data_IF_493743401349
#
_entry.id   IF_493743401349
#
_cell.length_a   1.000
_cell.length_b   1.000
_cell.length_c   1.000
_cell.angle_alpha   90.00
_cell.angle_beta   90.00
_cell.angle_gamma   90.00
#
_symmetry.space_group_name_H-M   'P 1'
#
loop_
_entity.id
_entity.type
_entity.pdbx_description
1 polymer ?
#
# COMPACT_ATOMS: atom_id res chain seq x y z
N UNK A 1 -35.23 -2.33 12.48
CA UNK A 1 -35.21 -1.57 14.02
C UNK A 1 -33.62 -1.77 14.34
N UNK A 2 -32.83 -0.84 14.48
CA UNK A 2 -31.48 -1.02 15.14
C UNK A 2 -31.18 -1.51 16.43
N UNK A 3 -30.86 -3.10 16.47
CA UNK A 3 -30.68 -3.78 17.78
C UNK A 3 -30.53 -2.86 18.99
N UNK A 4 -31.01 -3.77 20.18
CA UNK A 4 -30.49 -2.94 21.67
C UNK A 4 -28.87 -3.06 21.34
N UNK A 5 -28.42 -4.40 21.26
CA UNK A 5 -26.73 -4.14 20.89
C UNK A 5 -26.11 -3.18 20.27
N UNK A 6 -26.84 -2.63 19.25
CA UNK A 6 -26.08 -1.96 18.32
C UNK A 6 -26.24 0.15 18.92
N UNK A 7 -27.30 0.05 19.39
CA UNK A 7 -27.37 0.88 20.41
C UNK A 7 -26.51 1.35 21.68
N UNK A 8 -26.36 0.18 22.04
CA UNK A 8 -25.09 0.07 23.39
C UNK A 8 -23.98 0.28 22.30
N UNK A 9 -23.77 -0.09 21.55
CA UNK A 9 -22.17 0.14 20.93
C UNK A 9 -22.12 1.31 20.44
N UNK A 10 -23.30 1.97 19.65
CA UNK A 10 -23.28 3.42 19.40
C UNK A 10 -22.94 4.16 20.00
N UNK A 11 -23.36 4.08 21.48
CA UNK A 11 -23.29 4.91 22.70
C UNK A 11 -22.29 4.98 23.32
N UNK A 12 -21.28 4.04 23.36
CA UNK A 12 -19.97 3.57 23.68
C UNK A 12 -18.80 3.66 22.97
N UNK A 13 -19.19 4.08 21.72
CA UNK A 13 -18.48 4.28 20.66
C UNK A 13 -17.05 4.94 20.82
N UNK A 14 -16.94 6.03 21.54
CA UNK A 14 -15.57 6.57 22.07
C UNK A 14 -14.68 5.72 22.54
N UNK A 15 -15.46 5.05 23.35
CA UNK A 15 -14.38 3.86 24.64
C UNK A 15 -14.22 2.64 23.80
N UNK A 16 -15.08 2.38 22.78
CA UNK A 16 -14.74 0.95 21.99
C UNK A 16 -13.73 1.20 20.98
N UNK A 17 -13.53 2.71 20.31
CA UNK A 17 -12.67 3.11 19.41
C UNK A 17 -11.32 3.41 20.42
N UNK A 18 -11.38 3.81 21.48
CA UNK A 18 -9.91 4.27 22.29
C UNK A 18 -8.97 2.55 22.87
N UNK A 19 -10.21 1.48 23.10
CA UNK A 19 -9.63 0.20 23.46
C UNK A 19 -9.05 -0.52 22.16
N UNK A 20 -10.02 -0.51 21.28
CA UNK A 20 -9.35 -1.34 19.86
C UNK A 20 -8.06 -0.59 19.65
N UNK A 21 -7.83 0.87 19.78
CA UNK A 21 -6.61 1.95 19.05
C UNK A 21 -5.73 1.57 20.41
N UNK A 22 -5.74 1.30 21.21
CA UNK A 22 -4.50 1.12 22.42
C UNK A 22 -4.49 -0.22 22.34
N UNK A 23 -5.26 -1.28 21.82
CA UNK A 23 -4.71 -2.50 21.68
C UNK A 23 -4.39 -3.01 19.98
N UNK A 24 -4.30 -2.23 19.32
CA UNK A 24 -3.49 -2.47 18.38
C UNK A 24 -2.33 -1.61 18.15
N UNK A 25 -2.27 -0.70 19.22
CA UNK A 25 -0.94 0.44 19.05
C UNK A 25 -0.29 -1.05 20.14
N UNK A 26 -0.58 -1.05 20.94
CA UNK A 26 0.38 -2.45 22.07
C UNK A 26 0.73 -3.69 21.68
N UNK A 27 -0.34 -3.97 20.90
CA UNK A 27 0.19 -5.25 20.19
C UNK A 27 1.59 -5.17 18.88
N UNK A 28 0.96 -4.19 18.03
CA UNK A 28 2.12 -3.34 17.33
C UNK A 28 3.50 -3.39 18.05
N UNK A 29 3.92 -3.15 19.18
CA UNK A 29 4.77 -3.05 19.67
C UNK A 29 5.55 -3.82 20.42
N UNK A 30 4.60 -5.26 20.72
CA UNK A 30 5.03 -6.00 21.16
C UNK A 30 5.78 -7.06 20.61
N UNK A 31 6.57 -6.84 19.80
CA UNK A 31 7.79 -7.04 18.83
C UNK A 31 9.43 -6.88 19.00
N UNK A 32 9.60 -5.28 20.17
CA UNK A 32 10.23 -5.29 21.00
C UNK A 32 10.81 -5.88 22.25
N UNK A 33 9.90 -6.86 22.66
CA UNK A 33 9.44 -7.98 23.51
C UNK A 33 9.94 -8.65 22.96
N UNK A 34 11.49 -9.41 23.55
CA UNK A 34 11.74 -10.69 22.96
C UNK A 34 10.88 -12.19 23.60
N UNK A 35 10.47 -12.62 22.91
CA UNK A 35 9.44 -13.86 22.89
C UNK A 35 7.67 -13.63 22.25
N UNK A 36 7.72 -11.85 22.34
CA UNK A 36 6.31 -11.82 21.60
C UNK A 36 5.96 -11.09 20.55
N UNK A 37 7.18 -10.94 19.55
CA UNK A 37 7.24 -11.19 18.50
C UNK A 37 6.28 -11.65 17.37
N UNK A 38 5.55 -12.80 18.02
CA UNK A 38 4.37 -13.37 17.12
C UNK A 38 3.22 -12.80 17.40
N UNK A 39 3.12 -11.87 18.62
CA UNK A 39 1.54 -11.70 18.62
C UNK A 39 1.60 -10.02 17.66
N UNK A 40 2.90 -9.49 17.61
CA UNK A 40 2.94 -8.76 16.54
C UNK A 40 2.78 -8.91 14.93
N UNK A 41 3.02 -10.11 14.45
CA UNK A 41 2.76 -10.22 13.49
C UNK A 41 1.53 -10.46 12.97
N UNK A 42 -0.01 -10.80 13.70
CA UNK A 42 -0.95 -10.78 13.24
C UNK A 42 -1.95 -9.09 12.97
N UNK A 43 -0.79 -8.18 13.64
CA UNK A 43 -1.63 -6.67 13.31
C UNK A 43 -0.49 -6.34 12.30
N UNK A 44 -1.25 -6.50 10.86
CA UNK A 44 -0.90 -6.01 9.46
C UNK A 44 -1.95 -4.87 9.70
N UNK A 45 -0.97 -3.64 8.25
CA UNK A 45 -1.93 -2.95 7.74
C UNK A 45 -3.75 -3.32 7.21
N UNK A 46 -4.23 -4.86 6.84
CA UNK A 46 -4.77 -4.99 5.91
C UNK A 46 -5.92 -5.10 7.48
N UNK A 47 -5.26 -5.85 8.41
CA UNK A 47 -5.98 -5.89 9.72
C UNK A 47 -6.52 -4.45 10.57
N UNK A 48 -5.55 -3.68 10.18
CA UNK A 48 -6.29 -2.70 11.03
C UNK A 48 -6.95 -1.65 10.21
N UNK A 49 -6.76 -1.95 9.10
CA UNK A 49 -8.41 -1.64 7.52
C UNK A 49 -9.38 -1.96 7.84
N UNK A 50 -9.73 -3.47 8.38
CA UNK A 50 -10.65 -3.67 8.32
C UNK A 50 -11.65 -3.47 9.73
N UNK A 51 -10.19 -3.85 10.76
CA UNK A 51 -10.71 -3.28 12.27
C UNK A 51 -11.49 -1.60 12.58
N UNK A 52 -10.79 -1.35 11.50
CA UNK A 52 -11.64 0.02 11.64
C UNK A 52 -12.74 0.59 10.83
N UNK A 53 -13.23 -0.58 9.60
CA UNK A 53 -14.36 -0.69 8.72
C UNK A 53 -15.50 -1.27 9.70
N UNK A 54 -14.82 -2.37 10.50
CA UNK A 54 -15.76 -2.88 11.21
C UNK A 54 -16.35 -2.44 12.25
N UNK A 55 -15.11 -1.43 12.85
CA UNK A 55 -15.74 -0.39 14.00
C UNK A 55 -16.84 0.65 13.50
N UNK A 56 -16.32 1.34 12.17
CA UNK A 56 -17.30 2.08 11.57
C UNK A 56 -19.13 1.20 11.24
N UNK A 57 -18.87 0.39 11.00
CA UNK A 57 -20.03 -0.13 10.55
C UNK A 57 -20.92 -0.31 11.27
N UNK A 58 -20.23 -0.74 12.88
CA UNK A 58 -21.10 -1.11 13.86
C UNK A 58 -21.51 -0.32 15.00
N UNK A 59 -20.21 1.08 15.26
CA UNK A 59 -20.60 1.86 16.31
C UNK A 59 -20.17 2.99 15.94
N UNK A 60 -20.67 3.22 14.37
CA UNK A 60 -20.53 4.24 13.98
C UNK A 60 -18.89 4.97 13.69
N UNK A 61 -19.11 6.52 13.41
CA UNK A 61 -18.14 6.96 13.32
C UNK A 61 -17.42 7.62 14.32
N UNK A 62 -15.99 7.39 15.12
CA UNK A 62 -15.88 8.03 16.19
C UNK A 62 -14.91 9.04 16.20
N UNK A 63 -14.78 10.11 16.60
CA UNK A 63 -13.53 11.35 16.26
C UNK A 63 -13.67 11.73 14.84
N UNK A 64 -14.65 11.79 13.75
CA UNK A 64 -13.80 12.28 12.89
C UNK A 64 -13.58 13.14 12.07
N UNK A 65 -13.28 14.04 12.69
CA UNK A 65 -12.24 14.86 12.40
C UNK A 65 -10.99 15.05 12.70
N UNK A 66 -10.86 14.06 13.99
CA UNK A 66 -9.59 13.73 14.75
C UNK A 66 -8.58 12.64 13.08
N UNK A 67 -9.74 11.61 13.57
CA UNK A 67 -9.38 10.58 12.27
C UNK A 67 -8.88 11.02 10.73
N UNK A 68 -9.67 12.11 10.05
CA UNK A 68 -9.00 12.94 9.08
C UNK A 68 -8.25 13.44 8.95
N UNK A 69 -7.72 14.07 10.04
CA UNK A 69 -6.41 15.09 10.49
C UNK A 69 -5.35 14.58 10.62
N UNK A 70 -5.66 13.27 11.64
CA UNK A 70 -4.08 12.36 12.16
C UNK A 70 -4.17 11.63 10.84
N UNK A 71 -4.82 11.08 9.59
CA UNK A 71 -4.21 9.48 8.78
C UNK A 71 -3.64 10.61 7.98
N UNK A 72 -3.94 12.19 7.51
CA UNK A 72 -3.34 12.51 6.24
C UNK A 72 -2.04 12.82 6.72
N UNK A 73 -1.94 13.29 7.87
CA UNK A 73 -0.29 13.59 8.31
C UNK A 73 0.50 12.46 9.00
N UNK A 74 0.03 11.75 9.34
CA UNK A 74 0.47 10.17 10.13
C UNK A 74 0.69 9.17 8.78
N UNK A 75 0.07 9.35 7.78
CA UNK A 75 0.23 8.99 6.13
C UNK A 75 1.81 9.74 5.34
N UNK A 76 1.52 10.97 5.71
CA UNK A 76 2.58 12.04 5.11
C UNK A 76 3.84 11.42 5.85
N UNK A 77 4.09 11.21 7.48
CA UNK A 77 5.10 11.05 7.92
C UNK A 77 5.53 9.53 8.03
N UNK A 78 4.84 8.84 7.73
CA UNK A 78 4.80 7.14 7.49
C UNK A 78 5.89 7.19 6.04
N UNK A 79 5.53 8.29 4.81
CA UNK A 79 5.87 7.64 3.80
C UNK A 79 6.78 8.21 3.78
N UNK A 80 7.54 9.21 4.49
CA UNK A 80 8.74 9.90 4.66
C UNK A 80 9.86 8.90 5.71
N UNK A 81 8.94 7.82 6.40
CA UNK A 81 9.95 7.27 7.47
C UNK A 81 10.56 6.19 6.94
N UNK A 82 9.43 5.50 5.61
CA UNK A 82 9.54 4.43 4.39
C UNK A 82 10.93 4.71 3.59
N UNK A 83 11.23 6.08 3.53
CA UNK A 83 12.17 6.22 2.49
C UNK A 83 13.99 5.73 3.54
N UNK A 84 13.39 5.99 4.76
CA UNK A 84 14.83 5.21 5.63
C UNK A 84 14.99 3.59 5.45
N UNK A 85 14.03 2.97 4.70
CA UNK A 85 14.13 1.71 4.36
C UNK A 85 14.36 1.39 3.34
N UNK A 86 15.14 2.65 2.52
CA UNK A 86 15.01 2.19 1.11
C UNK A 86 16.86 2.63 0.51
N UNK A 87 17.64 2.54 -0.06
CA UNK A 87 18.64 2.12 -0.67
C UNK A 87 18.61 2.63 -1.93
N UNK A 88 19.54 4.88 -2.40
CA UNK A 88 19.38 4.71 -3.39
C UNK A 88 20.49 4.48 -4.54
N UNK A 89 21.25 3.55 -4.28
CA UNK A 89 22.44 3.25 -4.98
C UNK A 89 21.67 1.69 -5.47
N UNK A 90 21.15 1.21 -4.63
CA UNK A 90 20.74 -0.29 -5.07
C UNK A 90 19.52 -0.34 -5.87
N UNK A 91 18.82 0.83 -5.70
CA UNK A 91 17.32 0.69 -6.08
C UNK A 91 17.57 1.92 -7.49
N UNK A 92 18.84 2.35 -7.66
CA UNK A 92 19.19 2.93 -9.11
C UNK A 92 19.99 1.76 -9.78
N UNK A 93 20.72 0.81 -9.43
CA UNK A 93 21.44 0.19 -10.04
C UNK A 93 20.49 -1.65 -10.61
N UNK A 94 19.83 -1.59 -9.83
CA UNK A 94 18.52 -2.91 -10.22
C UNK A 94 17.52 -1.61 -10.91
N UNK A 95 17.32 -0.55 -11.04
CA UNK A 95 16.74 0.09 -11.91
C UNK A 95 17.19 0.31 -13.21
N UNK A 96 18.35 0.28 -13.30
CA UNK A 96 18.99 0.16 -14.80
C UNK A 96 19.01 -1.28 -15.68
N UNK A 97 19.17 -2.06 -14.72
CA UNK A 97 18.74 -3.75 -15.56
C UNK A 97 17.74 -3.99 -15.72
N UNK A 98 16.36 -3.24 -15.40
CA UNK A 98 14.89 -3.52 -15.74
C UNK A 98 14.36 -2.21 -16.40
N UNK A 99 14.55 -0.92 -16.37
CA UNK A 99 13.94 -0.02 -16.58
C UNK A 99 12.44 0.33 -17.89
N UNK A 100 13.10 -0.80 -18.50
CA UNK A 100 12.31 -0.65 -20.07
C UNK A 100 11.37 -1.63 -19.74
N UNK A 101 11.24 -2.68 -19.04
CA UNK A 101 10.36 -3.47 -18.51
C UNK A 101 9.11 -2.39 -17.02
N UNK A 102 9.83 -2.46 -16.49
CA UNK A 102 9.53 -1.25 -15.51
C UNK A 102 8.73 -0.35 -15.92
N UNK A 103 9.12 0.79 -16.64
CA UNK A 103 8.09 2.03 -17.33
C UNK A 103 7.46 1.66 -17.77
N UNK A 104 7.35 0.44 -19.00
CA UNK A 104 6.36 0.08 -19.35
C UNK A 104 5.38 -0.63 -18.65
N UNK A 105 5.31 -1.31 -17.92
CA UNK A 105 4.64 -2.27 -17.30
C UNK A 105 3.90 -0.75 -15.93
N UNK A 106 4.55 0.36 -15.61
CA UNK A 106 4.02 1.00 -14.95
C UNK A 106 3.50 1.95 -15.86
N UNK A 107 3.44 2.58 -16.75
CA UNK A 107 2.77 3.92 -17.63
C UNK A 107 1.71 2.47 -17.83
N UNK A 108 1.88 1.23 -19.00
CA UNK A 108 1.15 0.60 -18.89
C UNK A 108 -0.63 0.58 -18.37
N UNK A 109 0.10 0.05 -16.71
CA UNK A 109 -0.49 -0.55 -15.62
C UNK A 109 -1.79 0.41 -15.78
N UNK A 110 -1.30 1.84 -15.38
CA UNK A 110 -2.16 3.09 -15.32
C UNK A 110 -2.84 3.70 -16.45
N UNK A 111 -2.39 3.29 -17.78
CA UNK A 111 -3.25 3.42 -18.82
C UNK A 111 -4.49 2.53 -18.86
N UNK A 112 -4.40 1.19 -18.54
CA UNK A 112 -5.02 0.13 -18.86
C UNK A 112 -5.93 0.67 -17.35
N UNK A 113 -5.68 1.27 -16.56
CA UNK A 113 -6.10 1.16 -14.92
C UNK A 113 -7.25 2.33 -15.19
N UNK A 114 -7.05 3.43 -15.74
CA UNK A 114 -7.56 4.53 -16.71
C UNK A 114 -8.56 3.86 -17.19
N UNK A 115 -8.13 3.37 -18.17
CA UNK A 115 -9.50 3.21 -19.10
C UNK A 115 -10.40 2.37 -18.34
N UNK A 116 -9.97 0.66 -18.09
CA UNK A 116 -11.09 0.31 -17.48
C UNK A 116 -11.87 0.57 -16.43
N UNK A 117 -11.40 1.66 -15.49
CA UNK A 117 -11.79 2.01 -14.08
C UNK A 117 -12.71 3.48 -14.64
N UNK A 118 -12.60 4.21 -15.33
CA UNK A 118 -12.79 5.39 -16.07
C UNK A 118 -14.07 5.26 -17.49
N UNK A 119 -13.82 4.24 -17.57
CA UNK A 119 -14.40 4.37 -19.41
C UNK A 119 -15.32 3.23 -19.28
N UNK A 120 -14.85 2.17 -19.13
CA UNK A 120 -14.96 0.92 -18.84
C UNK A 120 -17.08 0.99 -17.74
N UNK A 121 -15.93 1.14 -16.33
CA UNK A 121 -16.96 0.89 -14.91
C UNK A 121 -17.49 2.41 -14.54
N UNK A 122 -17.02 3.48 -15.12
CA UNK A 122 -16.83 4.91 -14.81
C UNK A 122 -16.78 5.33 -13.30
N UNK A 123 -15.87 4.42 -12.95
CA UNK A 123 -15.16 4.43 -11.17
C UNK A 123 -15.41 6.19 -10.97
N UNK A 124 -14.97 6.99 -9.75
CA UNK A 124 -14.57 7.75 -9.33
C UNK A 124 -13.12 8.11 -9.50
N UNK A 125 -12.92 9.60 -10.06
CA UNK A 125 -11.23 9.88 -10.93
C UNK A 125 -10.48 8.96 -9.77
N UNK A 126 -10.22 9.32 -8.51
CA UNK A 126 -9.30 9.76 -7.95
C UNK A 126 -9.26 7.83 -7.19
N UNK A 127 -10.69 7.18 -6.95
CA UNK A 127 -10.59 5.82 -6.41
C UNK A 127 -9.86 4.41 -7.51
N UNK A 128 -10.12 5.34 -8.89
CA UNK A 128 -9.81 4.53 -10.22
C UNK A 128 -8.12 4.73 -10.24
N UNK A 129 -7.58 5.51 -9.81
CA UNK A 129 -6.00 6.41 -10.31
C UNK A 129 -5.67 5.97 -8.90
N UNK A 130 -6.17 5.87 -7.87
CA UNK A 130 -5.40 5.30 -6.44
C UNK A 130 -5.21 3.86 -6.51
N UNK A 131 -6.33 2.89 -7.36
CA UNK A 131 -6.29 1.52 -7.86
C UNK A 131 -4.90 1.20 -8.68
N UNK A 132 -5.29 2.18 -9.56
CA UNK A 132 -4.55 2.04 -11.02
C UNK A 132 -2.54 2.46 -10.33
N UNK A 133 -2.48 3.55 -9.64
CA UNK A 133 -1.34 3.76 -9.04
C UNK A 133 -0.72 2.41 -7.85
N UNK A 134 -1.59 2.17 -7.22
CA UNK A 134 -1.27 1.05 -6.51
C UNK A 134 -0.97 -0.41 -6.56
N UNK A 135 -1.49 -0.87 -7.95
CA UNK A 135 -1.70 -2.32 -8.38
C UNK A 135 -0.17 -1.58 -9.47
N UNK A 136 -0.01 -0.45 -10.06
CA UNK A 136 1.60 -0.16 -10.72
C UNK A 136 2.82 -0.05 -10.00
N UNK A 137 2.68 0.46 -8.98
CA UNK A 137 3.63 0.76 -8.13
C UNK A 137 4.42 -0.36 -7.10
N UNK A 138 3.58 -0.47 -5.76
CA UNK A 138 4.09 -1.29 -4.51
C UNK A 138 2.67 -1.33 -3.72
N UNK A 139 1.71 -1.51 -4.48
CA UNK A 139 0.26 -1.26 -3.22
C UNK A 139 0.12 -0.19 -2.34
N UNK A 140 -0.20 -0.51 -1.26
CA UNK A 140 -0.94 -0.04 -0.15
C UNK A 140 0.65 1.71 -0.07
N UNK A 141 1.61 1.71 -0.06
CA UNK A 141 2.34 2.74 -0.11
C UNK A 141 2.81 3.45 -1.40
N UNK A 142 2.48 3.43 -2.70
CA UNK A 142 1.94 3.91 -3.75
C UNK A 142 0.67 4.77 -3.26
N UNK A 143 -0.31 4.09 -2.63
CA UNK A 143 -1.89 4.61 -2.32
C UNK A 143 -1.43 5.49 -1.36
N UNK A 144 -0.68 5.30 -0.53
CA UNK A 144 -0.62 6.23 0.76
C UNK A 144 0.32 7.60 0.20
N UNK A 145 1.67 7.33 -0.60
CA UNK A 145 1.62 8.55 -0.56
C UNK A 145 1.26 9.23 -1.99
N UNK A 146 0.66 8.83 -2.71
CA UNK A 146 -0.08 9.33 -4.22
C UNK A 146 -1.70 10.20 -3.54
N UNK A 147 -1.92 9.57 -2.19
CA UNK A 147 -3.25 9.45 -2.12
C UNK A 147 -3.47 11.51 -1.76
N UNK A 148 -2.49 12.06 -0.58
CA UNK A 148 -2.41 12.90 -0.22
C UNK A 148 -2.35 14.32 -0.97
N UNK A 149 -1.28 13.85 -2.68
CA UNK A 149 -1.28 14.94 -3.79
C UNK A 149 -2.65 14.58 -3.83
N UNK A 150 -3.52 13.94 -4.23
CA UNK A 150 -5.09 14.13 -4.80
C UNK A 150 -5.20 14.62 -4.24
N UNK A 151 -5.32 15.18 -2.93
CA UNK A 151 -6.29 15.17 -1.85
C UNK A 151 -7.20 14.44 -2.03
N UNK A 152 -7.38 12.82 -2.15
CA UNK A 152 -8.31 11.87 -1.70
C UNK A 152 -8.98 11.98 -0.43
N UNK A 153 -10.64 11.56 -0.44
CA UNK A 153 -11.19 11.25 0.73
C UNK A 153 -10.81 9.88 1.23
N UNK A 154 -10.74 10.04 2.58
CA UNK A 154 -10.56 8.81 3.37
C UNK A 154 -11.43 7.56 2.53
N UNK A 155 -12.66 7.73 2.33
CA UNK A 155 -13.44 6.60 1.27
C UNK A 155 -12.98 6.07 0.19
N UNK A 156 -12.12 6.88 -0.75
CA UNK A 156 -11.65 6.76 -2.06
C UNK A 156 -10.16 6.22 -1.69
N UNK A 157 -9.50 6.76 -0.31
CA UNK A 157 -8.32 6.26 0.22
C UNK A 157 -8.20 4.23 0.99
N UNK A 158 -9.54 3.97 1.49
CA UNK A 158 -9.70 2.35 1.96
C UNK A 158 -10.55 2.07 0.92
N UNK A 159 -11.48 2.59 -0.25
CA UNK A 159 -11.62 1.51 -1.29
C UNK A 159 -10.54 1.23 -1.62
N UNK A 160 -9.77 1.78 -2.59
CA UNK A 160 -8.09 1.87 -3.27
C UNK A 160 -7.42 0.28 -2.41
N UNK A 161 -6.93 1.01 -0.85
CA UNK A 161 -6.28 0.31 0.07
C UNK A 161 -7.02 -1.45 -0.12
N UNK A 162 -8.38 -1.27 0.49
CA UNK A 162 -8.26 -2.32 0.31
C UNK A 162 -8.72 -3.51 -0.96
N UNK A 163 -9.57 -2.48 -1.52
CA UNK A 163 -8.81 -3.96 -3.01
C UNK A 163 -7.64 -4.00 -3.33
N UNK A 164 -6.31 -3.39 -2.81
CA UNK A 164 -5.04 -3.81 -3.05
C UNK A 164 -4.73 -5.23 -1.84
N UNK A 165 -5.43 -4.85 -1.10
CA UNK A 165 -4.91 -5.54 0.44
C UNK A 165 -5.40 -6.77 0.17
N UNK A 166 -7.04 -6.91 -0.37
CA UNK A 166 -7.47 -8.36 -0.62
C UNK A 166 -7.03 -8.95 -1.39
N UNK A 167 -6.62 -8.54 -2.77
CA UNK A 167 -5.74 -9.06 -3.57
C UNK A 167 -4.62 -9.57 -3.39
N UNK A 168 -3.98 -8.81 -2.77
CA UNK A 168 -2.76 -9.29 -2.16
C UNK A 168 -2.64 -10.47 -0.89
N UNK A 169 -3.64 -10.35 0.10
CA UNK A 169 -3.93 -11.28 0.67
C UNK A 169 -4.23 -12.76 -0.36
N UNK A 170 -4.90 -12.54 -1.44
CA UNK A 170 -4.96 -13.96 -2.00
C UNK A 170 -3.87 -14.16 -2.65
N UNK A 171 -3.02 -13.33 -3.14
CA UNK A 171 -1.77 -13.47 -3.92
C UNK A 171 -0.78 -14.09 -3.36
N UNK A 172 -0.55 -13.97 -1.92
CA UNK A 172 0.23 -14.61 -1.38
C UNK A 172 0.15 -16.24 -1.29
N UNK A 173 -1.09 -16.80 -1.19
CA UNK A 173 -1.10 -17.73 -0.99
C UNK A 173 -1.13 -18.76 -2.43
N UNK A 174 -1.83 -18.20 -3.04
CA UNK A 174 -2.10 -18.31 -5.00
C UNK A 174 -0.95 -18.81 -5.46
N UNK A 175 0.51 -17.61 -5.90
CA UNK A 175 1.38 -17.44 -6.52
C UNK A 175 2.61 -18.58 -6.09
N UNK A 176 2.72 -19.18 -4.93
CA UNK A 176 4.02 -20.07 -4.88
C UNK A 176 2.64 -21.30 -5.59
N UNK A 177 1.87 -21.49 -5.77
CA UNK A 177 1.01 -22.47 -6.18
C UNK A 177 1.31 -22.39 -7.37
N UNK A 178 1.07 -21.42 -8.21
CA UNK A 178 1.40 -21.39 -9.60
C UNK A 178 2.25 -21.74 -9.63
N UNK A 179 3.48 -21.13 -9.15
CA UNK A 179 5.09 -21.25 -9.67
C UNK A 179 5.41 -22.52 -10.34
N UNK A 180 5.01 -23.03 -8.42
CA UNK A 180 5.58 -24.58 -9.08
C UNK A 180 4.66 -25.45 -10.20
N UNK A 181 3.49 -25.03 -10.03
CA UNK A 181 2.42 -25.58 -11.06
C UNK A 181 3.10 -25.65 -12.71
N UNK A 182 3.82 -23.96 -12.61
CA UNK A 182 4.17 -23.40 -14.08
C UNK A 182 5.87 -24.05 -14.20
N UNK A 183 6.61 -24.94 -12.94
CA UNK A 183 8.16 -24.89 -12.98
C UNK A 183 8.67 -24.08 -13.28
N UNK A 184 8.42 -23.29 -12.76
CA UNK A 184 9.08 -21.82 -12.64
C UNK A 184 10.79 -21.83 -11.79
N UNK A 185 11.45 -21.10 -12.47
CA UNK A 185 12.59 -21.27 -11.89
C UNK A 185 12.78 -20.30 -10.92
N UNK A 186 13.47 -20.03 -9.66
CA UNK A 186 13.68 -19.06 -8.27
C UNK A 186 13.59 -17.21 -9.09
N UNK A 187 14.47 -17.41 -9.89
CA UNK A 187 14.72 -16.38 -10.26
C UNK A 187 13.43 -15.73 -11.27
N UNK A 188 12.74 -16.70 -12.08
CA UNK A 188 11.23 -16.11 -13.09
C UNK A 188 10.50 -15.45 -11.77
N UNK A 189 10.51 -16.86 -10.75
CA UNK A 189 9.46 -16.83 -9.66
C UNK A 189 9.57 -15.52 -9.18
N UNK A 190 10.80 -15.01 -8.55
CA UNK A 190 11.39 -14.25 -7.83
C UNK A 190 10.57 -12.64 -8.61
N UNK A 191 10.46 -12.91 -9.96
CA UNK A 191 10.34 -11.25 -10.98
C UNK A 191 8.84 -11.68 -11.14
N UNK A 192 8.35 -12.55 -11.50
CA UNK A 192 6.88 -12.35 -11.21
C UNK A 192 6.12 -12.16 -10.44
N UNK A 193 6.69 -12.88 -9.12
CA UNK A 193 6.11 -12.06 -7.29
C UNK A 193 6.51 -10.49 -7.37
N UNK A 194 7.17 -10.04 -7.87
CA UNK A 194 7.64 -8.98 -7.14
C UNK A 194 6.93 -7.79 -8.06
N UNK A 195 6.18 -8.04 -9.36
CA UNK A 195 5.22 -7.66 -10.42
C UNK A 195 3.76 -7.72 -10.57
N UNK A 196 3.72 -9.02 -9.76
CA UNK A 196 2.39 -8.57 -9.87
C UNK A 196 1.10 -8.97 -8.20
N UNK A 197 2.44 -9.53 -7.23
CA UNK A 197 1.96 -9.43 -5.68
C UNK A 197 2.00 -8.05 -5.22
N UNK A 198 1.57 -7.19 -4.73
CA UNK A 198 1.36 -5.71 -4.47
C UNK A 198 2.03 -5.66 -3.15
N UNK A 199 1.91 -6.15 -2.57
CA UNK A 199 2.75 -5.75 -1.00
C UNK A 199 4.30 -6.47 -0.72
N UNK A 200 5.13 -5.69 -0.01
CA UNK A 200 6.10 -6.05 0.08
C UNK A 200 6.16 -7.01 0.76
N UNK A 201 5.17 -6.95 2.02
CA UNK A 201 6.12 -7.92 3.08
C UNK A 201 5.10 -9.88 2.51
N UNK A 202 3.99 -9.29 1.39
CA UNK A 202 3.87 -10.47 0.80
C UNK A 202 4.69 -11.17 -0.55
N UNK A 203 5.56 -10.06 -1.01
CA UNK A 203 6.51 -10.36 -1.82
C UNK A 203 7.50 -11.09 -1.22
N UNK A 204 7.77 -10.85 -0.03
CA UNK A 204 8.82 -11.56 0.82
C UNK A 204 8.28 -13.06 1.73
N UNK A 205 7.37 -12.99 1.90
CA UNK A 205 6.65 -13.90 2.29
C UNK A 205 6.59 -15.11 0.91
N UNK A 206 6.18 -14.64 -0.21
CA UNK A 206 5.92 -15.42 -1.62
C UNK A 206 7.75 -16.20 -1.85
N UNK A 207 8.13 -14.83 -1.52
CA UNK A 207 9.44 -15.26 -2.27
C UNK A 207 10.21 -16.46 -1.31
N UNK A 208 10.37 -16.43 -0.08
CA UNK A 208 10.31 -16.69 1.03
C UNK A 208 10.04 -18.35 0.55
N UNK A 209 8.72 -19.00 0.94
CA UNK A 209 8.24 -19.85 0.19
C UNK A 209 8.69 -20.72 -0.54
N UNK A 210 9.17 -19.77 -1.55
CA UNK A 210 9.48 -20.21 -3.28
C UNK A 210 11.05 -21.00 -3.02
N UNK A 211 12.03 -19.79 -2.53
CA UNK A 211 13.29 -20.25 -2.42
C UNK A 211 14.45 -18.83 -2.05
N UNK A 212 15.71 -18.99 -2.15
CA UNK A 212 16.30 -17.80 -1.30
C UNK A 212 16.60 -17.23 -2.80
N UNK A 213 16.96 -17.49 -4.04
CA UNK A 213 17.33 -16.79 -4.82
C UNK A 213 15.99 -15.91 -4.71
N UNK A 214 14.46 -16.63 -5.60
CA UNK A 214 13.69 -15.95 -5.28
C UNK A 214 13.19 -14.77 -4.66
N UNK A 215 13.75 -14.94 -3.27
CA UNK A 215 12.88 -13.51 -2.30
C UNK A 215 14.18 -12.07 -2.61
N UNK A 216 15.12 -12.98 -2.74
CA UNK A 216 16.51 -12.12 -2.91
C UNK A 216 15.84 -11.13 -4.48
N UNK A 217 16.29 -11.77 -5.37
CA UNK A 217 15.36 -11.29 -6.91
C UNK A 217 14.15 -10.20 -6.72
N UNK A 218 13.09 -11.11 -6.13
CA UNK A 218 11.89 -10.49 -5.69
C UNK A 218 11.78 -9.28 -4.93
N UNK A 219 12.33 -9.14 -3.58
CA UNK A 219 12.70 -7.97 -2.97
C UNK A 219 13.36 -7.01 -3.29
N UNK A 220 14.89 -7.32 -4.59
CA UNK A 220 15.27 -6.23 -5.28
C UNK A 220 14.57 -5.76 -6.66
N UNK A 221 13.88 -6.20 -6.83
CA UNK A 221 12.96 -5.85 -8.33
C UNK A 221 11.48 -5.11 -7.13
N UNK A 222 11.20 -5.47 -6.29
CA UNK A 222 10.02 -4.51 -5.38
C UNK A 222 10.69 -3.42 -5.07
N UNK A 223 11.75 -3.10 -4.68
CA UNK A 223 12.37 -2.08 -3.89
C UNK A 223 12.72 -0.94 -5.41
N UNK A 224 13.16 -1.21 -6.53
CA UNK A 224 13.05 -0.55 -7.23
C UNK A 224 11.65 -0.16 -7.91
N UNK A 225 11.03 -0.51 -7.81
CA UNK A 225 9.46 -0.14 -8.32
C UNK A 225 9.42 0.66 -6.91
N UNK A 226 9.58 0.79 -5.97
CA UNK A 226 9.09 1.39 -4.66
C UNK A 226 9.33 3.09 -5.56
N UNK A 227 10.70 3.00 -6.04
CA UNK A 227 11.14 4.48 -6.22
C UNK A 227 9.96 4.71 -7.36
N UNK A 228 9.19 4.63 -7.99
CA UNK A 228 8.43 5.21 -8.86
C UNK A 228 7.11 5.86 -8.11
N UNK A 229 7.49 5.98 -6.82
CA UNK A 229 6.46 6.81 -6.30
C UNK A 229 6.77 8.34 -6.74
N UNK A 230 7.61 8.47 -7.02
CA UNK A 230 8.63 10.12 -6.95
C UNK A 230 8.12 10.52 -8.27
N UNK A 231 8.50 9.83 -9.47
CA UNK A 231 8.45 10.89 -10.06
C UNK A 231 6.46 10.58 -10.72
N UNK A 232 5.78 9.94 -10.11
CA UNK A 232 4.58 9.65 -10.15
C UNK A 232 3.95 10.44 -9.48
N UNK A 233 4.53 11.23 -8.27
CA UNK A 233 3.77 11.89 -6.71
C UNK A 233 4.03 13.42 -7.90
N UNK A 234 4.86 13.70 -8.31
CA UNK A 234 5.37 14.48 -9.82
C UNK A 234 4.47 14.65 -10.66
N UNK A 235 4.01 13.65 -11.15
CA UNK A 235 3.41 13.88 -12.61
C UNK A 235 2.07 14.00 -12.17
N UNK A 236 1.89 13.10 -10.93
CA UNK A 236 -0.13 13.32 -10.04
C UNK A 236 0.00 14.59 -10.04
N UNK A 237 0.63 15.44 -9.10
CA UNK A 237 0.98 17.28 -9.16
C UNK A 237 0.78 17.70 -10.04
N UNK A 238 1.44 17.46 -11.23
CA UNK A 238 1.32 18.52 -12.30
C UNK A 238 0.31 18.29 -13.35
N UNK A 239 -0.66 16.92 -13.55
CA UNK A 239 -1.83 16.24 -14.18
C UNK A 239 -3.19 16.70 -13.30
N UNK A 240 -2.61 16.86 -11.91
CA UNK A 240 -4.08 17.09 -11.17
C UNK A 240 -4.41 18.90 -11.05
N UNK A 241 -3.33 19.53 -11.24
CA UNK A 241 -3.40 20.47 -10.53
C UNK A 241 -4.50 21.95 -11.26
N UNK A 242 -5.00 22.44 -10.69
CA UNK A 242 -6.32 23.53 -11.01
C UNK A 242 -5.56 24.68 -11.71
N UNK A 243 -6.05 24.27 -12.93
CA UNK A 243 -5.27 25.88 -14.01
C UNK A 243 -5.86 27.30 -13.45
N UNK A 244 -4.22 27.91 -13.23
CA UNK A 244 -3.78 28.77 -12.44
C UNK A 244 -3.17 29.12 -11.06
N UNK A 245 -2.89 27.32 -10.49
CA UNK A 245 -2.59 27.60 -9.29
C UNK A 245 -1.34 27.36 -9.44
N UNK A 246 -0.11 27.44 -9.13
CA UNK A 246 1.06 27.21 -9.19
C UNK A 246 1.59 25.77 -8.71
N UNK A 247 2.42 25.23 -9.37
CA UNK A 247 3.00 23.64 -8.89
C UNK A 247 3.72 24.00 -7.45
N UNK A 248 2.87 23.47 -6.81
CA UNK A 248 3.24 23.03 -4.88
C UNK A 248 3.37 21.58 -5.20
N UNK A 249 5.48 21.55 -4.95
CA UNK A 249 5.59 20.31 -4.92
C UNK A 249 5.51 19.68 -3.24
N UNK A 250 4.92 18.85 -3.26
CA UNK A 250 4.18 17.70 -1.59
C UNK A 250 5.90 18.18 -0.80
N UNK A 251 5.84 18.77 -0.08
CA UNK A 251 7.13 18.98 1.06
C UNK A 251 7.54 17.32 1.39
N UNK A 252 6.26 16.34 1.72
CA UNK A 252 6.64 15.12 2.50
C UNK A 252 7.42 14.40 0.97
N UNK A 253 7.23 14.37 -0.34
CA UNK A 253 8.05 14.03 -1.41
C UNK A 253 9.24 14.35 -1.17
N UNK A 254 9.26 15.60 -0.99
CA UNK A 254 10.93 16.13 -1.09
C UNK A 254 11.65 15.52 0.24
N UNK A 255 10.75 15.33 1.66
CA UNK A 255 11.42 14.58 2.41
C UNK A 255 11.72 13.15 2.62
N UNK A 256 10.80 12.42 1.63
CA UNK A 256 10.74 11.37 1.61
C UNK A 256 12.35 10.95 0.75
N UNK A 257 12.44 11.83 -0.33
CA UNK A 257 13.81 11.56 -1.13
C UNK A 257 14.92 12.22 -0.40
N UNK A 258 14.94 12.95 0.66
CA UNK A 258 16.14 13.40 1.65
C UNK A 258 16.32 11.91 3.00
N UNK A 259 15.18 11.14 3.13
CA UNK A 259 14.91 10.41 3.96
C UNK A 259 15.89 9.21 3.27
N UNK A 260 15.60 9.27 2.20
CA UNK A 260 16.43 8.08 1.01
C UNK A 260 17.90 8.39 1.39
N UNK A 261 18.22 9.54 0.60
CA UNK A 261 19.85 10.28 0.68
C UNK A 261 20.73 10.00 2.31
N UNK A 262 19.63 10.47 3.18
CA UNK A 262 20.40 10.21 4.36
C UNK A 262 20.31 9.02 4.74
N UNK A 263 19.40 8.00 4.61
CA UNK A 263 20.14 6.52 4.50
C UNK A 263 21.12 5.76 3.87
N UNK A 264 20.81 6.24 3.01
CA UNK A 264 22.31 5.76 1.82
C UNK A 264 23.33 6.23 2.13
N UNK A 265 23.42 7.52 2.75
CA UNK A 265 25.06 8.03 2.70
C UNK A 265 25.29 8.64 4.00
N UNK A 266 24.62 8.33 5.05
CA UNK A 266 24.61 9.14 6.24
C UNK A 266 24.72 7.93 7.23
N UNK A 267 23.59 6.84 7.05
CA UNK A 267 23.13 5.99 7.80
C UNK A 267 24.17 4.30 7.95
N UNK A 268 24.84 4.71 6.64
CA UNK A 268 26.09 3.36 6.74
C UNK A 268 26.42 2.77 7.59
N UNK A 269 26.79 3.71 8.45
CA UNK A 269 27.61 3.14 9.80
C UNK A 269 26.46 2.40 10.70
N UNK A 270 25.73 2.89 10.65
CA UNK A 270 24.95 2.67 11.75
C UNK A 270 23.55 2.29 10.62
N UNK A 271 22.89 1.29 9.95
CA UNK A 271 22.06 0.36 9.11
C UNK A 271 21.14 0.07 10.25
N UNK A 272 21.01 0.33 11.29
CA UNK A 272 19.76 -0.30 12.35
C UNK A 272 19.10 0.60 12.68
N UNK A 273 20.17 1.56 12.62
CA UNK A 273 19.11 2.95 12.67
C UNK A 273 17.77 3.20 11.84
N UNK A 274 18.26 3.50 10.39
CA UNK A 274 17.37 3.61 9.48
C UNK A 274 16.75 2.32 9.45
N UNK A 275 16.94 0.96 9.44
CA UNK A 275 15.88 0.21 9.62
C UNK A 275 14.88 0.11 11.30
N UNK A 276 15.39 0.95 11.86
CA UNK A 276 13.83 1.15 13.32
C UNK A 276 13.50 1.97 12.60
N UNK A 277 13.52 3.37 12.14
CA UNK A 277 12.91 4.62 11.45
C UNK A 277 11.88 3.97 10.52
N UNK A 278 12.42 2.84 9.48
CA UNK A 278 11.67 2.55 8.88
C UNK A 278 10.85 1.77 9.46
N UNK A 279 10.82 0.53 10.29
CA UNK A 279 9.68 -0.08 11.08
C UNK A 279 9.03 0.78 11.79
N UNK A 280 9.26 1.56 12.57
CA UNK A 280 8.22 2.74 12.72
C UNK A 280 7.60 2.89 12.07
N UNK A 281 7.80 3.78 11.35
CA UNK A 281 6.65 3.79 10.14
C UNK A 281 5.91 2.88 9.44
N UNK A 282 6.59 1.94 9.01
CA UNK A 282 5.36 0.81 8.94
C UNK A 282 3.98 0.36 9.70
N UNK A 283 4.41 0.55 11.14
CA UNK A 283 3.58 0.54 12.22
C UNK A 283 2.84 1.93 11.97
N UNK A 284 3.22 3.08 12.30
CA UNK A 284 2.58 4.37 11.78
C UNK A 284 1.67 4.60 11.08
N UNK A 285 2.19 3.45 9.90
CA UNK A 285 1.05 3.36 8.30
C UNK A 285 0.17 2.17 8.71
N UNK A 286 0.29 1.32 9.63
CA UNK A 286 -1.13 0.11 9.86
C UNK A 286 -1.83 1.03 11.03
N UNK A 287 -1.52 1.63 11.84
CA UNK A 287 -2.68 2.57 12.43
C UNK A 287 -3.31 3.75 12.01
N UNK A 288 -2.55 4.16 11.02
CA UNK A 288 -3.01 5.25 9.95
C UNK A 288 -4.08 4.33 9.24
N UNK A 289 -3.82 3.08 8.89
CA UNK A 289 -5.34 2.16 8.29
C UNK A 289 -6.13 2.21 8.89
N UNK A 290 -5.85 2.01 10.00
CA UNK A 290 -7.19 2.07 11.37
C UNK A 290 -8.21 3.49 11.03
N UNK A 291 -7.22 4.21 11.15
CA UNK A 291 -7.91 6.04 10.95
C UNK A 291 -9.11 5.81 10.25
N UNK A 292 -8.18 5.03 8.49
CA UNK A 292 -9.04 5.51 7.22
C UNK A 292 -10.07 4.46 7.54
N UNK A 293 -10.28 3.17 7.75
CA UNK A 293 -11.07 2.49 7.97
C UNK A 293 -12.30 2.99 8.93
N UNK A 294 -12.38 3.59 10.14
CA UNK A 294 -12.89 4.09 10.80
C UNK A 294 -13.24 5.12 11.00
N UNK A 295 -12.98 5.79 9.88
CA UNK A 295 -13.71 7.03 8.92
C UNK A 295 -14.58 6.82 7.91
N UNK A 296 -15.23 5.34 8.09
CA UNK A 296 -15.94 5.53 6.94
C UNK A 296 -17.61 5.61 7.34
N UNK A 297 -18.59 5.26 6.67
CA UNK A 297 -19.71 4.79 6.75
C UNK A 297 -20.65 3.83 5.57
N UNK A 298 -21.57 3.42 6.09
CA UNK A 298 -22.19 2.54 5.27
C UNK A 298 -22.53 2.93 4.17
N UNK A 299 -23.40 4.17 4.29
CA UNK A 299 -23.62 4.85 3.06
C UNK A 299 -22.51 5.17 2.16
N UNK A 300 -21.34 5.54 2.33
CA UNK A 300 -20.40 5.65 1.51
C UNK A 300 -19.88 4.27 0.80
N UNK A 301 -19.73 3.66 1.80
CA UNK A 301 -19.38 2.33 1.08
C UNK A 301 -20.32 1.82 0.16
N UNK A 302 -21.58 1.63 0.26
CA UNK A 302 -22.62 0.99 -0.21
C UNK A 302 -22.42 1.91 -1.76
N UNK A 303 -22.15 3.55 -1.63
CA UNK A 303 -22.43 4.50 -2.85
C UNK A 303 -20.71 4.07 -3.69
N UNK A 304 -19.76 3.18 -2.89
CA UNK A 304 -18.90 2.91 -4.12
C UNK A 304 -19.03 1.49 -4.57
N UNK A 305 -19.42 1.01 -4.16
CA UNK A 305 -19.92 -0.55 -4.68
C UNK A 305 -18.69 -1.46 -5.03
N UNK A 306 -19.08 -2.72 -6.14
CA UNK A 306 -18.36 -3.48 -6.75
C UNK A 306 -17.06 -3.27 -7.31
N UNK A 307 -17.70 -2.16 -8.46
CA UNK A 307 -16.63 -1.66 -9.61
C UNK A 307 -15.17 -1.60 -9.05
N UNK A 308 -14.88 -1.10 -8.25
CA UNK A 308 -13.34 -0.75 -7.95
C UNK A 308 -12.84 -1.97 -7.83
N UNK A 309 -12.99 -3.37 -6.88
CA UNK A 309 -12.63 -4.46 -6.38
C UNK A 309 -12.32 -4.86 -8.15
N UNK A 310 -13.72 -5.17 -9.07
CA UNK A 310 -13.80 -5.49 -10.22
C UNK A 310 -12.52 -4.93 -11.01
N UNK A 311 -12.28 -3.81 -11.17
CA UNK A 311 -10.97 -2.94 -11.90
C UNK A 311 -9.86 -3.62 -11.00
N UNK A 312 -9.88 -3.42 -9.99
CA UNK A 312 -8.82 -4.12 -9.56
C UNK A 312 -7.84 -5.47 -9.32
N UNK A 313 -9.02 -6.62 -10.08
CA UNK A 313 -8.86 -7.81 -10.27
C UNK A 313 -8.78 -7.78 -11.74
N UNK A 314 -9.17 -7.48 -12.43
CA UNK A 314 -8.80 -7.55 -13.97
C UNK A 314 -7.80 -6.62 -14.21
N UNK A 315 -6.93 -5.99 -13.62
CA UNK A 315 -5.78 -4.83 -13.81
C UNK A 315 -4.90 -5.75 -13.03
N UNK A 316 -4.79 -6.66 -11.75
CA UNK A 316 -3.69 -7.30 -11.56
C UNK A 316 -3.95 -8.87 -11.94
N UNK A 317 -5.18 -9.30 -12.57
CA UNK A 317 -4.90 -10.29 -13.90
C UNK A 317 -4.07 -9.92 -14.76
N UNK A 318 -4.75 -8.90 -15.40
CA UNK A 318 -3.68 -8.00 -16.51
C UNK A 318 -1.91 -8.38 -16.35
N UNK A 319 -1.74 -7.77 -15.47
CA UNK A 319 -0.63 -7.81 -15.37
C UNK A 319 0.44 -8.79 -14.74
N UNK A 320 -0.58 -9.57 -14.61
CA UNK A 320 0.23 -11.29 -13.39
C UNK A 320 0.30 -12.14 -15.20
N UNK A 321 -1.00 -11.66 -16.08
CA UNK A 321 -0.15 -12.35 -17.49
C UNK A 321 0.49 -11.80 -18.52
N UNK A 322 0.61 -10.18 -18.10
CA UNK A 322 1.51 -10.18 -19.11
C UNK A 322 3.05 -9.96 -18.56
N UNK A 323 3.12 -10.50 -17.47
CA UNK A 323 4.91 -10.43 -16.58
C UNK A 323 4.83 -12.02 -17.00
N UNK A 324 4.17 -12.98 -16.90
CA UNK A 324 3.98 -14.31 -17.11
C UNK A 324 4.35 -14.27 -18.69
N UNK A 325 4.21 -13.51 -20.18
CA UNK A 325 4.07 -13.46 -20.85
C UNK A 325 5.54 -13.17 -21.17
N UNK A 326 5.92 -12.05 -20.85
CA UNK A 326 7.06 -11.53 -20.47
C UNK A 326 8.25 -12.58 -20.11
N UNK A 327 8.21 -12.96 -18.96
CA UNK A 327 8.82 -14.06 -18.40
C UNK A 327 9.80 -15.73 -19.63
N UNK A 328 8.60 -16.26 -19.79
CA UNK A 328 8.32 -17.07 -21.06
C UNK A 328 8.82 -16.79 -22.56
N UNK A 329 8.58 -15.26 -22.94
CA UNK A 329 8.82 -14.98 -24.17
C UNK A 329 10.29 -14.36 -24.56
N UNK A 330 10.83 -13.35 -23.39
CA UNK A 330 11.92 -12.36 -23.49
C UNK A 330 12.94 -13.08 -22.49
#
# INVERSE_FOLDING_TARGET
>A
MISSATKTLQTNNKTIYVAILSTLTFFLFLDYIPGLQAWSAWVTPPVALFLGLIFALTCGQAHPKFNKKTSKYLLQYSVVGLGFGMNLQSALASGKEGMEFTVISVVGTLLIGWFIGRKIFKIDRNTSYLISSGTAICGGSAIAAIGPVLRAKDSEMSVALGTIFILNAIALFIFPAIGHALDMTEHQFGTWAAIAIHDTSSVVGAGAAYGEEALKVATTIKLTRALWIIPMAFATSFIFKSKGQKISIPWFIFFFILAMIANTYLLNGVPQLGAAINGIARKTLTITMFFIGASLSLDVLRSVGVKPLIQGVLLWVVISLSTLAYIYFV
#
